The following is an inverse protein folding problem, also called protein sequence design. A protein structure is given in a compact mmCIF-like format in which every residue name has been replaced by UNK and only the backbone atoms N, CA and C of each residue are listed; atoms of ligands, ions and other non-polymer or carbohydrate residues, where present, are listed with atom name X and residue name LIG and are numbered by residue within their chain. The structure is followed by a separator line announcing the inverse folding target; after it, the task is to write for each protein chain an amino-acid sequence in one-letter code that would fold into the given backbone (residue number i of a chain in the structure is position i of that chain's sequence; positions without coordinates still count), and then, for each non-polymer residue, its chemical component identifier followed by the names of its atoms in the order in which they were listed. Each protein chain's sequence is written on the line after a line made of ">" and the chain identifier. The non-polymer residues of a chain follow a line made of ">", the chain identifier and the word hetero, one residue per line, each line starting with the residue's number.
data_IF_393973132259
#
_entry.id   IF_393973132259
#
_cell.length_a   1.000
_cell.length_b   1.000
_cell.length_c   1.000
_cell.angle_alpha   90.00
_cell.angle_beta   90.00
_cell.angle_gamma   90.00
#
_symmetry.space_group_name_H-M   'P 1'
#
loop_
_entity.id
_entity.type
_entity.pdbx_description
1 polymer ?
#
# COMPACT_ATOMS: atom_id res chain seq x y z
N UNK A 1 12.84 23.83 -1.43
CA UNK A 1 11.69 23.29 -1.61
C UNK A 1 10.80 24.29 -0.38
N UNK A 2 9.51 24.99 -0.70
CA UNK A 2 8.79 25.04 0.53
C UNK A 2 8.49 24.71 1.82
N UNK A 3 8.39 24.73 2.86
CA UNK A 3 8.09 23.78 3.81
C UNK A 3 6.77 23.22 4.02
N UNK A 4 5.50 23.91 2.74
CA UNK A 4 4.30 23.44 2.75
C UNK A 4 4.23 22.49 1.76
N UNK A 5 5.14 22.68 1.13
CA UNK A 5 5.20 21.99 0.01
C UNK A 5 5.97 20.03 0.46
N UNK A 6 6.68 20.40 1.23
CA UNK A 6 7.33 19.50 2.21
C UNK A 6 6.42 18.56 3.00
N UNK A 7 5.96 19.39 3.78
CA UNK A 7 4.45 18.87 4.43
C UNK A 7 3.40 18.16 3.25
N UNK A 8 3.20 18.46 2.36
CA UNK A 8 2.07 17.90 1.34
C UNK A 8 2.59 16.82 0.40
N UNK A 9 3.93 16.89 0.83
CA UNK A 9 4.36 15.00 0.21
C UNK A 9 4.39 14.29 1.16
N UNK A 10 5.33 14.52 2.75
CA UNK A 10 4.94 13.77 3.49
C UNK A 10 3.89 13.76 4.52
N UNK A 11 2.63 14.07 3.96
CA UNK A 11 1.18 14.08 4.59
C UNK A 11 0.91 12.38 3.65
N UNK A 12 1.43 12.29 2.32
CA UNK A 12 0.69 11.49 1.18
C UNK A 12 1.75 10.17 1.71
N UNK A 13 2.30 9.91 2.61
CA UNK A 13 3.26 9.19 3.20
C UNK A 13 2.67 7.89 3.71
N UNK A 14 2.11 6.92 3.84
CA UNK A 14 1.60 5.62 4.60
C UNK A 14 2.42 4.84 5.34
N UNK A 15 4.27 4.99 5.24
CA UNK A 15 4.45 3.93 5.80
C UNK A 15 5.48 4.87 6.80
N UNK A 16 5.15 4.50 8.38
CA UNK A 16 5.91 4.78 9.26
C UNK A 16 7.62 5.40 9.19
N UNK A 17 8.03 4.19 8.27
CA UNK A 17 9.68 3.58 8.27
C UNK A 17 9.79 4.87 7.53
N UNK A 18 9.14 5.32 6.10
CA UNK A 18 9.51 6.16 5.36
C UNK A 18 9.61 7.38 6.01
N UNK A 19 8.60 8.07 6.76
CA UNK A 19 8.47 9.21 7.61
C UNK A 19 9.66 8.92 8.77
N UNK A 20 10.25 7.99 8.84
CA UNK A 20 11.73 7.91 9.93
C UNK A 20 12.70 8.01 9.36
N UNK A 21 12.72 7.33 7.70
CA UNK A 21 13.71 7.45 7.25
C UNK A 21 14.02 9.45 6.76
N UNK A 22 13.07 9.71 6.25
CA UNK A 22 13.21 11.44 5.54
C UNK A 22 13.37 12.13 6.89
N UNK A 23 12.70 12.02 7.83
CA UNK A 23 13.10 12.65 8.84
C UNK A 23 15.11 12.67 9.24
N UNK A 24 15.28 11.16 9.00
CA UNK A 24 16.53 11.08 9.13
C UNK A 24 17.82 11.57 7.90
N UNK A 25 17.20 12.02 6.71
CA UNK A 25 17.37 12.31 5.86
C UNK A 25 17.62 13.98 5.59
N UNK A 26 16.95 14.70 6.11
CA UNK A 26 16.92 16.29 6.52
C UNK A 26 16.68 16.76 6.96
N UNK A 27 16.79 18.14 7.82
CA UNK A 27 16.44 18.71 8.82
C UNK A 27 14.85 19.21 8.55
N UNK A 28 15.03 19.72 7.59
CA UNK A 28 13.51 20.50 6.70
C UNK A 28 12.28 19.10 7.25
N UNK A 29 12.57 17.73 6.96
CA UNK A 29 11.73 16.79 6.61
C UNK A 29 11.85 16.61 8.34
N UNK A 30 12.57 16.28 9.05
CA UNK A 30 12.89 16.09 10.66
C UNK A 30 11.35 16.81 11.47
N UNK A 31 11.94 18.04 11.33
CA UNK A 31 10.87 19.61 11.61
C UNK A 31 9.27 18.91 11.12
N UNK A 32 9.24 18.84 10.01
CA UNK A 32 7.98 18.62 9.33
C UNK A 32 7.11 17.08 9.78
N UNK A 33 8.06 16.18 9.95
CA UNK A 33 7.29 14.69 10.63
C UNK A 33 6.84 14.92 12.07
N UNK A 34 7.83 15.94 12.95
CA UNK A 34 7.44 15.90 14.41
C UNK A 34 6.12 16.52 14.73
N UNK A 35 5.60 17.40 13.47
CA UNK A 35 4.31 17.83 13.43
C UNK A 35 3.16 16.90 13.83
N UNK A 36 2.41 17.29 15.23
CA UNK A 36 1.59 16.44 15.12
C UNK A 36 0.43 16.08 13.90
N UNK A 37 0.00 17.15 13.53
CA UNK A 37 -0.79 17.02 11.80
C UNK A 37 -0.34 15.64 10.88
N UNK A 38 1.37 15.26 10.60
CA UNK A 38 1.38 14.30 9.64
C UNK A 38 1.00 13.05 10.96
N UNK A 39 1.42 12.69 12.01
CA UNK A 39 1.29 11.39 12.49
C UNK A 39 -0.61 11.33 12.99
N UNK A 40 -1.13 12.73 12.68
CA UNK A 40 -2.88 12.50 12.80
C UNK A 40 -3.35 11.47 11.61
N UNK A 41 -3.23 12.35 10.26
CA UNK A 41 -3.11 11.96 9.06
C UNK A 41 -2.88 9.87 8.92
N UNK A 42 -1.59 10.07 9.11
CA UNK A 42 -1.16 8.37 9.17
C UNK A 42 -2.29 7.72 10.54
N UNK A 43 -2.42 8.11 11.48
CA UNK A 43 -3.52 7.31 12.22
C UNK A 43 -4.70 7.21 11.23
N UNK A 44 -5.65 8.44 10.86
CA UNK A 44 -6.66 8.39 10.43
C UNK A 44 -6.28 7.54 8.94
N UNK A 45 -5.63 7.32 8.32
CA UNK A 45 -4.71 6.40 7.09
C UNK A 45 -5.39 4.89 7.71
N UNK A 46 -4.68 4.93 8.42
CA UNK A 46 -4.54 3.21 9.31
C UNK A 46 -5.51 2.65 9.89
N UNK A 47 -6.08 3.54 10.66
CA UNK A 47 -7.33 2.72 12.39
C UNK A 47 -8.97 3.79 11.60
N UNK A 48 -9.43 2.48 12.24
CA UNK A 48 -10.91 3.35 11.90
C UNK A 48 -11.02 4.42 13.80
N UNK A 49 -11.95 5.27 13.03
CA UNK A 49 -12.69 5.93 14.45
C UNK A 49 -12.74 5.31 15.91
N UNK A 50 -13.37 4.30 15.45
CA UNK A 50 -13.51 2.87 16.76
C UNK A 50 -12.00 2.79 17.28
N UNK A 51 -11.03 2.29 16.40
CA UNK A 51 -9.99 1.97 16.57
C UNK A 51 -9.45 2.96 17.71
N UNK A 52 -8.87 4.16 16.88
CA UNK A 52 -8.76 5.35 17.75
C UNK A 52 -9.53 5.57 18.99
N UNK A 53 -11.09 5.71 19.02
CA UNK A 53 -11.51 5.69 20.18
C UNK A 53 -11.36 4.47 21.61
N UNK A 54 -11.29 3.52 21.25
CA UNK A 54 -10.92 2.42 22.11
C UNK A 54 -9.96 2.78 22.90
N UNK A 55 -8.43 3.68 22.39
CA UNK A 55 -7.23 3.54 23.04
C UNK A 55 -7.22 4.97 23.65
N UNK A 56 -7.76 6.32 23.07
CA UNK A 56 -7.77 7.63 23.34
C UNK A 56 -9.14 8.30 23.43
N UNK A 57 -9.66 8.39 24.79
CA UNK A 57 -10.87 9.40 24.88
C UNK A 57 -10.34 10.91 24.61
N UNK A 58 -11.46 11.23 23.85
CA UNK A 58 -11.43 12.59 23.37
C UNK A 58 -11.45 13.84 24.28
N UNK A 59 -11.27 13.57 25.91
CA UNK A 59 -10.93 14.72 26.79
C UNK A 59 -9.45 15.16 26.57
N UNK A 60 -8.50 14.29 26.11
CA UNK A 60 -7.13 14.94 26.12
C UNK A 60 -6.40 15.51 24.62
N UNK A 61 -5.51 15.97 24.83
CA UNK A 61 -5.12 16.40 23.19
C UNK A 61 -3.80 14.70 22.67
N UNK A 62 -4.53 14.21 21.89
CA UNK A 62 -3.49 13.10 21.95
C UNK A 62 -1.65 13.36 21.68
N UNK A 63 -0.60 13.16 22.14
CA UNK A 63 0.30 12.86 21.38
C UNK A 63 0.07 11.46 20.06
N UNK A 64 0.44 12.17 19.10
CA UNK A 64 -0.35 11.21 17.82
C UNK A 64 0.84 10.10 17.32
N UNK A 65 1.93 10.65 17.29
CA UNK A 65 2.98 9.62 17.74
C UNK A 65 3.01 8.70 18.46
N UNK A 66 2.88 9.39 19.47
CA UNK A 66 2.86 7.14 20.67
C UNK A 66 1.55 7.08 20.42
N UNK A 67 0.39 7.68 19.78
CA UNK A 67 -1.26 6.93 19.53
C UNK A 67 -0.94 5.90 18.67
N UNK A 68 -0.52 6.70 17.52
CA UNK A 68 0.06 5.70 16.10
C UNK A 68 0.70 4.16 16.66
N UNK A 69 1.54 4.36 17.37
CA UNK A 69 2.51 3.45 17.85
C UNK A 69 1.87 2.33 19.13
N UNK A 70 1.00 2.50 19.82
CA UNK A 70 0.05 1.60 20.71
C UNK A 70 -0.83 1.34 19.40
N UNK A 71 -1.76 1.69 18.68
CA UNK A 71 -2.51 1.26 17.69
C UNK A 71 -2.07 0.45 16.84
N UNK A 72 -0.53 0.61 16.03
CA UNK A 72 -0.04 -0.48 15.43
C UNK A 72 0.50 -1.50 15.71
N UNK A 73 0.79 -1.86 17.31
CA UNK A 73 0.91 -2.79 18.53
C UNK A 73 -0.61 -3.34 18.47
N UNK A 74 -1.68 -2.99 18.82
CA UNK A 74 -2.67 -3.93 19.31
C UNK A 74 -3.18 -3.86 17.82
N UNK A 75 -3.26 -3.44 16.75
CA UNK A 75 -4.28 -3.48 15.34
C UNK A 75 -3.62 -3.86 13.71
N UNK A 76 -2.21 -3.91 14.01
CA UNK A 76 -1.35 -3.55 12.76
C UNK A 76 -1.65 -2.58 12.01
N UNK A 77 -1.46 -2.57 10.89
CA UNK A 77 -1.45 -1.82 9.80
C UNK A 77 -2.33 -1.84 8.47
N UNK A 78 -2.79 -1.59 7.52
CA UNK A 78 -3.58 -1.71 6.20
C UNK A 78 -2.94 -2.08 5.64
N UNK A 79 -2.37 -3.67 5.66
CA UNK A 79 -1.55 -4.41 4.18
C UNK A 79 -2.08 -3.79 2.83
N UNK A 80 -2.88 -3.79 2.75
CA UNK A 80 -3.43 -3.12 1.37
C UNK A 80 -3.32 -1.86 0.67
N UNK A 81 -3.03 -0.89 2.08
CA UNK A 81 -2.46 1.14 1.69
C UNK A 81 -1.01 0.32 1.88
N UNK A 82 0.02 -0.25 2.27
CA UNK A 82 1.45 -0.95 1.72
C UNK A 82 1.72 -0.67 0.18
N UNK A 83 1.08 -0.97 -0.86
CA UNK A 83 1.16 -0.91 -1.89
C UNK A 83 0.44 -0.59 -2.79
N UNK A 84 0.98 0.52 -3.89
CA UNK A 84 -0.34 1.07 -4.83
C UNK A 84 -1.26 0.46 -5.88
N UNK A 85 -0.30 -0.82 -6.12
CA UNK A 85 -1.38 -1.97 -6.84
C UNK A 85 -0.67 -3.34 -7.01
N UNK A 86 -1.55 -4.01 -7.02
CA UNK A 86 -1.52 -5.44 -6.78
C UNK A 86 -1.41 -6.07 -8.32
N UNK A 87 -0.15 -6.66 -8.47
CA UNK A 87 -0.04 -7.30 -9.64
C UNK A 87 -0.70 -8.62 -9.69
N UNK A 88 -1.29 -9.03 -11.06
CA UNK A 88 -2.29 -9.98 -11.01
C UNK A 88 -1.32 -11.11 -12.40
N UNK A 89 -1.25 -12.36 -11.89
CA UNK A 89 -0.73 -13.32 -12.46
C UNK A 89 -1.70 -14.26 -13.28
N UNK A 90 -1.51 -14.15 -15.19
CA UNK A 90 -2.29 -14.92 -15.52
C UNK A 90 -1.91 -15.95 -15.84
N UNK A 91 -2.85 -17.31 -15.63
CA UNK A 91 -2.70 -18.72 -15.57
C UNK A 91 -2.53 -19.25 -17.20
N UNK A 92 -2.27 -18.42 -18.14
CA UNK A 92 -2.32 -19.04 -19.39
C UNK A 92 -0.99 -19.15 -19.99
N UNK A 93 -0.52 -17.65 -20.49
CA UNK A 93 0.81 -17.01 -20.71
C UNK A 93 2.00 -16.84 -19.83
N UNK A 94 1.31 -16.83 -18.22
CA UNK A 94 2.29 -16.45 -16.96
C UNK A 94 3.04 -15.15 -16.77
N UNK A 95 2.55 -14.23 -17.63
CA UNK A 95 2.44 -12.98 -17.46
C UNK A 95 1.91 -12.35 -16.07
N UNK A 96 3.17 -11.46 -15.62
CA UNK A 96 2.54 -11.16 -14.08
C UNK A 96 2.80 -9.24 -15.26
N UNK A 97 1.29 -8.53 -14.59
CA UNK A 97 1.06 -7.30 -14.74
C UNK A 97 0.19 -6.81 -14.39
N UNK A 98 -0.04 -5.49 -14.50
CA UNK A 98 -0.88 -4.70 -13.74
C UNK A 98 -2.33 -4.61 -14.57
N UNK A 99 -3.31 -4.54 -13.59
CA UNK A 99 -4.51 -4.79 -13.57
C UNK A 99 -5.04 -3.24 -14.61
N UNK A 100 -4.67 -2.06 -13.89
CA UNK A 100 -5.14 -1.02 -14.67
C UNK A 100 -4.36 -0.42 -15.77
N UNK A 101 -3.03 -1.15 -16.50
CA UNK A 101 -2.85 -1.04 -17.58
C UNK A 101 -2.90 -2.20 -18.77
N UNK A 102 -3.72 -2.97 -18.43
CA UNK A 102 -4.11 -4.05 -19.09
C UNK A 102 -3.18 -5.64 -19.38
N UNK A 103 -3.73 -6.06 -19.93
CA UNK A 103 -2.76 -7.58 -19.76
C UNK A 103 -2.67 -8.18 -21.37
N UNK A 104 -0.89 -7.73 -21.77
CA UNK A 104 -0.61 -7.94 -23.05
C UNK A 104 -0.83 -9.92 -23.59
N UNK A 105 -1.70 -10.36 -23.53
CA UNK A 105 -2.15 -11.78 -23.22
C UNK A 105 -1.69 -12.18 -24.96
N UNK A 106 -1.42 -13.45 -24.80
CA UNK A 106 -0.57 -14.76 -26.14
C UNK A 106 -1.93 -15.11 -26.59
N UNK A 107 -3.00 -15.33 -25.50
CA UNK A 107 -4.11 -15.75 -26.18
C UNK A 107 -4.77 -14.79 -26.91
N UNK A 108 -4.81 -13.41 -26.53
CA UNK A 108 -5.42 -12.51 -27.40
C UNK A 108 -4.72 -12.13 -29.12
N UNK A 109 -3.16 -12.39 -29.10
CA UNK A 109 -2.87 -12.11 -30.21
C UNK A 109 -2.84 -13.59 -31.41
N UNK A 110 -3.59 -15.16 -30.72
CA UNK A 110 -3.19 -15.76 -31.42
C UNK A 110 -4.72 -16.73 -31.75
N UNK A 111 -5.53 -16.64 -32.41
CA UNK A 111 -7.35 -17.43 -32.75
C UNK A 111 -7.23 -18.43 -32.23
N UNK A 112 -6.35 -18.82 -32.68
CA UNK A 112 -6.33 -21.08 -32.46
C UNK A 112 -6.21 -21.12 -30.93
N UNK A 113 -5.64 -20.22 -29.91
CA UNK A 113 -5.24 -20.65 -28.75
C UNK A 113 -5.96 -20.32 -28.03
N UNK A 114 -6.85 -19.41 -28.55
CA UNK A 114 -8.39 -18.25 -27.81
C UNK A 114 -9.19 -19.58 -27.93
N UNK A 115 -9.67 -20.02 -28.87
CA UNK A 115 -10.81 -21.28 -29.18
C UNK A 115 -10.57 -22.28 -28.75
N UNK A 116 -9.06 -22.63 -28.08
CA UNK A 116 -8.42 -23.79 -27.48
C UNK A 116 -9.42 -24.10 -26.30
N UNK A 117 -8.41 -22.69 -25.85
CA UNK A 117 -9.49 -21.77 -24.44
C UNK A 117 -10.64 -21.88 -24.04
N UNK A 118 -11.58 -21.27 -25.19
CA UNK A 118 -12.82 -21.21 -25.08
C UNK A 118 -13.34 -22.66 -24.57
N UNK A 119 -12.79 -23.50 -25.36
CA UNK A 119 -13.16 -24.99 -25.54
C UNK A 119 -12.84 -25.84 -24.37
N UNK A 120 -12.06 -25.39 -23.84
CA UNK A 120 -11.49 -25.82 -22.06
C UNK A 120 -11.63 -25.11 -21.01
N UNK A 121 -13.40 -24.17 -20.83
CA UNK A 121 -14.10 -23.60 -19.65
C UNK A 121 -13.73 -21.93 -19.96
N UNK A 122 -13.30 -21.61 -20.55
CA UNK A 122 -13.01 -20.16 -21.38
C UNK A 122 -11.45 -19.27 -20.32
N UNK A 123 -11.26 -18.42 -20.26
CA UNK A 123 -10.60 -17.36 -19.70
C UNK A 123 -10.67 -17.46 -18.11
N UNK A 124 -9.78 -17.86 -17.79
CA UNK A 124 -9.81 -17.46 -16.22
C UNK A 124 -9.39 -16.50 -15.60
N UNK A 125 -10.41 -15.93 -14.76
CA UNK A 125 -9.65 -14.93 -13.74
C UNK A 125 -7.89 -14.84 -13.50
N UNK A 126 -7.17 -13.69 -13.72
CA UNK A 126 -6.40 -13.46 -12.90
C UNK A 126 -5.95 -13.49 -11.85
N UNK A 127 -4.91 -14.51 -11.61
CA UNK A 127 -4.83 -14.36 -10.12
C UNK A 127 -3.77 -13.01 -9.20
N UNK A 128 -3.98 -12.27 -7.97
CA UNK A 128 -3.59 -11.55 -7.06
C UNK A 128 -2.51 -12.11 -7.11
N UNK A 129 -1.80 -11.46 -7.09
CA UNK A 129 -0.24 -11.53 -6.37
C UNK A 129 0.37 -10.42 -5.23
N UNK A 130 0.32 -11.46 -4.49
CA UNK A 130 0.94 -9.96 -2.51
C UNK A 130 2.57 -10.11 -3.29
N UNK A 131 3.00 -8.99 -2.62
CA UNK A 131 4.78 -8.85 -2.52
C UNK A 131 5.13 -9.79 -1.98
N UNK A 132 4.43 -10.41 -1.01
CA UNK A 132 5.12 -11.60 -0.01
C UNK A 132 5.22 -12.77 -1.22
N UNK A 133 4.36 -13.32 -2.21
CA UNK A 133 3.97 -14.28 -2.89
C UNK A 133 4.67 -13.70 -4.15
N UNK A 134 4.84 -12.62 -4.94
CA UNK A 134 5.92 -12.08 -5.69
C UNK A 134 7.51 -12.49 -5.49
N UNK A 135 7.90 -11.90 -4.13
CA UNK A 135 9.53 -12.35 -4.16
C UNK A 135 9.61 -13.82 -4.04
N UNK A 136 8.57 -15.00 -3.92
CA UNK A 136 9.05 -16.33 -4.36
C UNK A 136 9.35 -16.52 -5.46
N UNK A 137 8.68 -16.26 -6.89
CA UNK A 137 8.74 -16.10 -8.13
C UNK A 137 10.21 -15.69 -8.43
N UNK A 138 11.46 -15.39 -7.58
CA UNK A 138 12.69 -14.70 -7.64
C UNK A 138 13.49 -15.52 -6.82
N UNK A 139 13.16 -16.31 -5.73
CA UNK A 139 14.02 -17.17 -4.65
C UNK A 139 14.83 -18.45 -5.85
N UNK A 140 15.54 -18.51 -6.20
CA UNK A 140 16.29 -19.55 -6.63
C UNK A 140 16.80 -20.76 -5.39
#
# INVERSE_FOLDING_TARGET
>A
MPEECVREILLRIADHRDLDAASSAWSVMASVCSEQRVWRELVSFHFSKHQVDSVHKADEDPDWKKLFHQLRKLYGLREDAQYAETLSLCRHCKCLFWRSLGHPCIADQCPEYRERLKEAGGPLPPHPVPPAAFLKFFSL
#
